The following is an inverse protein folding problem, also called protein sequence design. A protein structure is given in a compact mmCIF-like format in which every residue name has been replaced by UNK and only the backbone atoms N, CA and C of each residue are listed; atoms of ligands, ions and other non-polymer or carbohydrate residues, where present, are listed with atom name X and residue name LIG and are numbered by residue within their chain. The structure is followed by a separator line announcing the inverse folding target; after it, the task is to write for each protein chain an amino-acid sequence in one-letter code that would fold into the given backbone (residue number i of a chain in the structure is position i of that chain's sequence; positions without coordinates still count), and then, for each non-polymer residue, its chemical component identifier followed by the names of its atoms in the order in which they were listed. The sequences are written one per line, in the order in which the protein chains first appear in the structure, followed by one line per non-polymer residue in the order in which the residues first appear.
data_IF_053731306980
#
_entry.id   IF_053731306980
#
_cell.length_a   1.000
_cell.length_b   1.000
_cell.length_c   1.000
_cell.angle_alpha   90.00
_cell.angle_beta   90.00
_cell.angle_gamma   90.00
#
_symmetry.space_group_name_H-M   'P 1'
#
loop_
_entity.id
_entity.type
_entity.pdbx_description
1 polymer ?
#
# COMPACT_ATOMS: atom_id res chain seq x y z
N UNK A 1 25.33 -33.52 -29.21
CA UNK A 1 24.33 -32.33 -28.12
C UNK A 1 24.83 -30.90 -28.45
N UNK A 2 24.18 -29.66 -28.66
CA UNK A 2 24.34 -28.20 -28.28
C UNK A 2 24.02 -28.48 -26.75
N UNK A 3 25.10 -27.56 -26.17
CA UNK A 3 24.60 -27.54 -24.45
C UNK A 3 23.92 -26.40 -24.37
N UNK A 4 22.44 -26.74 -24.23
CA UNK A 4 21.79 -25.31 -23.68
C UNK A 4 22.74 -24.86 -22.50
N UNK A 5 23.36 -23.80 -22.41
CA UNK A 5 24.17 -23.33 -21.09
C UNK A 5 22.54 -21.52 -21.44
N UNK A 6 21.47 -22.55 -20.23
CA UNK A 6 21.00 -21.24 -20.15
C UNK A 6 21.85 -19.69 -19.46
N UNK A 7 21.20 -18.95 -19.94
CA UNK A 7 21.91 -17.57 -19.60
C UNK A 7 21.95 -17.43 -18.41
N UNK A 8 22.93 -17.04 -17.55
CA UNK A 8 23.35 -16.77 -16.50
C UNK A 8 22.51 -15.77 -15.67
N UNK A 9 21.65 -15.49 -16.45
CA UNK A 9 20.58 -14.30 -15.60
C UNK A 9 19.22 -14.90 -15.66
N UNK A 10 19.21 -15.78 -16.28
CA UNK A 10 17.78 -16.42 -16.60
C UNK A 10 18.52 -18.00 -15.39
N UNK A 11 19.39 -18.12 -14.96
CA UNK A 11 19.32 -19.30 -14.10
C UNK A 11 19.30 -18.28 -12.93
N UNK A 12 20.12 -17.68 -12.77
CA UNK A 12 20.10 -16.38 -11.36
C UNK A 12 18.54 -16.21 -10.77
N UNK A 13 17.68 -16.41 -12.07
CA UNK A 13 16.34 -15.66 -11.75
C UNK A 13 15.42 -17.07 -11.16
N UNK A 14 15.44 -17.49 -12.07
CA UNK A 14 14.87 -19.31 -11.97
C UNK A 14 15.13 -19.31 -9.90
N UNK A 15 16.74 -19.55 -9.72
CA UNK A 15 17.19 -19.57 -8.62
C UNK A 15 16.68 -19.26 -7.41
N UNK A 16 16.63 -17.71 -7.37
CA UNK A 16 15.74 -16.74 -6.92
C UNK A 16 13.86 -16.71 -6.39
N UNK A 17 13.53 -17.23 -7.60
CA UNK A 17 12.39 -17.98 -7.96
C UNK A 17 11.83 -19.03 -6.81
N UNK A 18 13.01 -20.02 -7.00
CA UNK A 18 12.46 -21.37 -6.02
C UNK A 18 12.88 -21.02 -4.78
N UNK A 19 14.17 -20.43 -4.23
CA UNK A 19 14.36 -19.90 -2.84
C UNK A 19 13.24 -19.02 -2.34
N UNK A 20 12.26 -18.41 -3.33
CA UNK A 20 10.99 -17.25 -2.49
C UNK A 20 9.89 -18.66 -2.10
N UNK A 21 9.72 -19.89 -2.67
CA UNK A 21 9.00 -20.61 -2.79
C UNK A 21 8.31 -20.98 -1.02
N UNK A 22 9.88 -21.33 -0.43
CA UNK A 22 8.81 -21.50 1.44
C UNK A 22 8.34 -21.33 1.92
N UNK A 23 8.60 -19.18 1.74
CA UNK A 23 8.28 -18.32 2.21
C UNK A 23 6.56 -18.47 1.43
N UNK A 24 6.62 -18.63 0.20
CA UNK A 24 4.98 -18.68 0.03
C UNK A 24 4.17 -20.10 0.51
N UNK A 25 4.52 -20.93 1.15
CA UNK A 25 3.95 -21.92 1.55
C UNK A 25 3.91 -21.90 3.07
N UNK A 26 4.76 -20.64 3.48
CA UNK A 26 4.77 -20.01 5.05
C UNK A 26 3.64 -19.72 5.57
N UNK A 27 3.13 -18.41 4.84
CA UNK A 27 2.33 -17.34 5.06
C UNK A 27 1.47 -17.70 3.84
N UNK A 28 1.31 -18.55 3.11
CA UNK A 28 -0.26 -18.99 2.36
C UNK A 28 -1.48 -18.81 3.52
N UNK A 29 -2.42 -18.86 3.28
CA UNK A 29 -3.74 -17.97 3.89
C UNK A 29 -3.40 -17.37 5.38
N UNK A 30 -2.41 -16.77 5.70
CA UNK A 30 -1.96 -16.24 6.70
C UNK A 30 -2.42 -14.24 7.13
N UNK A 31 -2.44 -13.62 7.65
CA UNK A 31 -2.91 -12.69 7.61
C UNK A 31 -2.09 -11.82 8.31
N UNK A 32 -1.79 -10.44 7.27
CA UNK A 32 -0.70 -9.49 7.39
C UNK A 32 -1.36 -8.27 7.73
N UNK A 33 -0.94 -7.49 8.76
CA UNK A 33 -1.71 -6.41 9.42
C UNK A 33 -0.65 -5.17 8.94
N UNK A 34 -0.68 -4.66 7.96
CA UNK A 34 0.15 -3.30 7.26
C UNK A 34 -0.53 -1.78 7.18
N UNK A 35 0.99 -1.29 8.11
CA UNK A 35 0.39 0.10 8.18
C UNK A 35 1.06 1.05 7.32
N UNK A 36 0.58 1.66 6.41
CA UNK A 36 0.52 2.81 5.19
C UNK A 36 0.51 3.89 6.06
N UNK A 37 1.53 5.04 5.81
CA UNK A 37 1.36 6.08 6.17
C UNK A 37 1.33 7.03 4.74
N UNK A 38 0.15 8.15 5.51
CA UNK A 38 -0.44 8.59 4.60
C UNK A 38 0.26 9.56 3.58
N UNK A 39 1.20 9.81 3.92
CA UNK A 39 2.61 10.66 3.15
C UNK A 39 3.31 9.20 1.61
N UNK A 40 3.10 8.24 1.55
CA UNK A 40 3.37 7.08 1.07
C UNK A 40 2.40 7.28 -0.37
N UNK A 41 1.00 7.66 0.10
CA UNK A 41 -0.42 8.13 -1.13
C UNK A 41 0.03 9.52 -2.43
N UNK A 42 1.18 10.09 -2.08
CA UNK A 42 1.37 11.18 -1.95
C UNK A 42 2.35 11.70 -3.30
N UNK A 43 3.92 10.62 -2.81
CA UNK A 43 4.49 10.06 -3.71
C UNK A 43 4.01 8.90 -4.75
N UNK A 44 4.25 9.24 -5.95
CA UNK A 44 3.84 8.06 -6.89
C UNK A 44 4.19 6.60 -6.54
N UNK A 45 4.69 6.39 -5.32
CA UNK A 45 5.06 4.63 -5.21
C UNK A 45 3.91 3.54 -5.55
N UNK A 46 3.93 3.88 -6.87
CA UNK A 46 2.75 2.14 -7.60
C UNK A 46 3.39 1.23 -7.16
N UNK A 47 4.78 0.69 -6.39
CA UNK A 47 5.45 -0.24 -6.42
C UNK A 47 4.80 -1.19 -5.13
N UNK A 48 4.39 -0.14 -4.37
CA UNK A 48 3.99 -0.69 -2.66
C UNK A 48 2.68 -1.35 -3.20
N UNK A 49 1.91 -0.76 -4.00
CA UNK A 49 0.43 -0.98 -4.38
C UNK A 49 0.61 -2.02 -5.31
N UNK A 50 1.67 -2.54 -6.11
CA UNK A 50 1.62 -3.59 -7.11
C UNK A 50 2.45 -4.73 -5.65
N UNK A 51 3.08 -4.75 -4.92
CA UNK A 51 3.59 -5.79 -3.86
C UNK A 51 2.64 -6.06 -3.11
N UNK A 52 1.50 -5.24 -2.69
CA UNK A 52 0.45 -5.65 -1.98
C UNK A 52 -0.89 -6.61 -2.73
N UNK A 53 -0.46 -6.04 -3.90
CA UNK A 53 -1.29 -7.21 -4.89
C UNK A 53 -0.78 -8.43 -4.97
N UNK A 54 0.43 -8.45 -5.59
CA UNK A 54 0.99 -9.48 -5.60
C UNK A 54 1.15 -10.55 -4.14
N UNK A 55 0.87 -9.95 -3.47
CA UNK A 55 0.94 -10.61 -1.89
C UNK A 55 -0.96 -11.44 -1.64
N UNK A 56 -1.14 -10.54 -1.87
CA UNK A 56 -2.87 -11.07 -2.17
C UNK A 56 -3.03 -12.08 -3.19
N UNK A 57 -2.36 -12.00 -4.06
CA UNK A 57 -2.31 -13.08 -5.64
C UNK A 57 -1.85 -14.53 -4.93
N UNK A 58 -0.69 -14.26 -4.14
CA UNK A 58 -0.14 -15.53 -3.80
C UNK A 58 -0.67 -16.02 -2.50
N UNK A 59 -1.93 -15.65 -2.19
CA UNK A 59 -2.88 -16.29 -0.83
C UNK A 59 -2.91 -15.48 0.19
N UNK A 60 -2.01 -14.54 0.59
CA UNK A 60 -1.56 -14.00 2.25
C UNK A 60 -3.20 -13.12 2.09
N UNK A 61 -3.87 -12.72 3.43
CA UNK A 61 -4.89 -12.16 3.82
C UNK A 61 -4.42 -10.96 4.03
N UNK A 62 -4.89 -9.94 3.20
CA UNK A 62 -4.00 -8.64 3.82
C UNK A 62 -4.89 -7.37 4.63
N UNK A 63 -5.11 -6.50 5.42
CA UNK A 63 -5.38 -5.95 6.07
C UNK A 63 -4.41 -4.54 6.51
N UNK A 64 -4.93 -3.66 5.58
CA UNK A 64 -4.23 -2.39 5.34
C UNK A 64 -4.99 -1.13 6.16
N UNK A 65 -4.29 -0.45 6.82
CA UNK A 65 -4.48 0.31 7.80
C UNK A 65 -3.42 1.74 7.14
N UNK A 66 -4.38 2.66 6.77
CA UNK A 66 -3.31 4.40 6.66
C UNK A 66 -3.68 5.18 7.55
N UNK A 67 -2.88 5.83 7.54
CA UNK A 67 -3.11 7.39 7.79
C UNK A 67 -3.67 8.51 7.37
N UNK A 68 -4.08 9.58 7.27
CA UNK A 68 -4.83 10.54 6.78
C UNK A 68 -3.93 12.13 6.89
N UNK A 69 -2.95 12.14 8.20
CA UNK A 69 -2.29 13.15 8.67
C UNK A 69 -1.74 14.16 7.72
N UNK A 70 -1.32 13.71 6.75
CA UNK A 70 -0.94 15.15 5.29
C UNK A 70 -1.89 15.48 4.44
N UNK A 71 -2.86 14.57 4.57
CA UNK A 71 -4.54 15.18 3.75
C UNK A 71 -5.02 16.14 4.49
N UNK A 72 -5.14 15.48 6.05
CA UNK A 72 -5.46 16.27 6.43
C UNK A 72 -5.43 17.69 6.84
N UNK A 73 -4.42 18.34 7.25
CA UNK A 73 -3.44 19.08 7.32
C UNK A 73 -3.39 19.81 5.78
N UNK A 74 -3.09 19.36 4.65
CA UNK A 74 -3.69 19.87 3.60
C UNK A 74 -5.03 20.65 2.67
N UNK A 75 -6.38 19.84 3.64
CA UNK A 75 -7.67 20.31 3.48
C UNK A 75 -8.04 21.35 4.38
N UNK A 76 -7.52 21.28 5.93
CA UNK A 76 -7.57 22.52 6.47
C UNK A 76 -7.14 23.60 6.27
N UNK A 77 -5.61 23.71 5.58
CA UNK A 77 -5.08 24.52 5.70
C UNK A 77 -5.80 25.49 3.84
N UNK A 78 -6.00 24.11 2.97
CA UNK A 78 -6.51 25.37 1.50
C UNK A 78 -8.52 26.22 2.37
N UNK A 79 -8.70 25.55 3.44
CA UNK A 79 -10.22 25.91 3.85
C UNK A 79 -9.69 26.94 5.12
N UNK A 80 -8.54 27.67 5.28
CA UNK A 80 -8.06 28.48 6.24
C UNK A 80 -8.67 28.32 7.72
N UNK A 81 -8.36 26.99 8.15
CA UNK A 81 -8.64 26.61 9.53
C UNK A 81 -7.48 26.47 9.92
N UNK A 82 -7.08 26.77 11.13
CA UNK A 82 -5.77 26.60 11.65
C UNK A 82 -5.60 24.89 12.91
N UNK A 83 -5.10 24.51 13.25
CA UNK A 83 -4.92 23.21 13.62
C UNK A 83 -3.89 23.07 14.62
N UNK A 84 -4.04 22.22 15.71
CA UNK A 84 -2.80 22.01 16.41
C UNK A 84 -2.55 20.84 16.66
N UNK A 85 -1.64 20.61 17.08
CA UNK A 85 -0.99 19.13 17.48
C UNK A 85 -0.29 18.84 19.03
N UNK A 86 -0.60 18.21 19.89
CA UNK A 86 -0.48 18.39 21.09
C UNK A 86 0.82 16.72 21.19
N UNK A 87 2.12 16.87 21.64
CA UNK A 87 2.40 15.64 21.83
C UNK A 87 2.29 14.62 20.18
N UNK A 88 2.35 15.05 19.45
CA UNK A 88 2.22 14.32 18.18
C UNK A 88 0.45 13.67 17.70
N UNK A 89 -0.16 14.15 19.04
CA UNK A 89 -1.25 14.32 18.51
C UNK A 89 -2.08 15.04 18.19
N UNK A 90 -3.12 15.06 16.77
CA UNK A 90 -3.91 15.92 16.06
C UNK A 90 -5.30 16.22 17.30
N UNK A 91 -5.29 17.72 17.91
CA UNK A 91 -6.61 17.79 18.39
C UNK A 91 -7.91 18.57 17.48
N UNK A 92 -8.39 17.98 17.34
CA UNK A 92 -9.96 17.83 16.48
C UNK A 92 -10.59 18.59 17.11
N UNK A 93 -11.20 19.89 16.74
CA UNK A 93 -12.32 20.63 16.65
C UNK A 93 -13.41 20.26 16.13
N UNK A 94 -14.91 20.53 16.60
CA UNK A 94 -15.96 19.82 16.12
C UNK A 94 -15.98 20.57 14.58
N UNK A 95 -15.73 21.61 14.20
CA UNK A 95 -15.37 21.85 12.86
C UNK A 95 -14.56 21.56 12.00
N UNK A 96 -13.42 21.03 12.53
CA UNK A 96 -12.25 20.56 11.39
C UNK A 96 -12.88 18.55 11.56
N UNK A 97 -13.69 18.31 11.97
CA UNK A 97 -14.34 16.75 11.85
C UNK A 97 -15.35 16.58 10.30
N UNK A 98 -15.57 17.48 9.59
CA UNK A 98 -16.23 16.84 8.09
C UNK A 98 -14.86 16.84 7.28
N UNK A 99 -14.15 18.13 7.58
CA UNK A 99 -12.91 18.15 6.75
C UNK A 99 -11.88 16.68 6.89
N UNK A 100 -11.60 16.17 8.19
CA UNK A 100 -11.04 15.26 8.22
C UNK A 100 -12.01 14.01 7.84
N UNK A 101 -13.12 14.14 8.13
CA UNK A 101 -13.73 12.66 7.68
C UNK A 101 -13.55 12.58 6.12
N UNK A 102 -13.67 13.79 4.97
CA UNK A 102 -13.41 13.98 3.99
C UNK A 102 -11.81 13.78 3.58
N UNK A 103 -10.78 14.10 4.09
CA UNK A 103 -9.75 13.51 3.67
C UNK A 103 -9.68 11.94 4.09
N UNK A 104 -10.18 11.07 5.20
CA UNK A 104 -9.52 9.95 5.50
C UNK A 104 -10.58 9.16 4.35
N UNK A 105 -11.86 9.39 3.96
CA UNK A 105 -12.45 9.06 2.90
C UNK A 105 -12.11 9.16 1.45
N UNK A 106 -11.42 9.85 1.13
CA UNK A 106 -10.76 10.48 -0.08
C UNK A 106 -9.17 8.99 -0.13
N UNK A 107 -8.60 9.13 0.76
CA UNK A 107 -7.68 8.51 0.93
C UNK A 107 -7.98 7.21 0.48
N UNK A 108 -9.32 6.35 1.52
CA UNK A 108 -9.47 4.90 1.60
C UNK A 108 -9.98 4.89 -0.23
N UNK A 109 -10.79 6.06 -0.61
CA UNK A 109 -11.40 5.35 -2.45
C UNK A 109 -10.28 5.78 -3.03
N UNK A 110 -8.88 6.58 -2.42
CA UNK A 110 -8.21 6.34 -3.71
C UNK A 110 -6.94 4.98 -3.34
N UNK A 111 -6.72 4.59 -2.27
CA UNK A 111 -6.20 3.32 -1.72
C UNK A 111 -6.95 1.97 -2.88
N UNK A 112 -8.13 2.13 -2.47
CA UNK A 112 -9.35 1.12 -2.83
C UNK A 112 -9.23 1.05 -4.43
N UNK A 113 -9.36 2.23 -5.46
CA UNK A 113 -9.16 2.10 -6.55
C UNK A 113 -7.90 1.46 -7.45
N UNK A 114 -6.95 2.11 -6.63
CA UNK A 114 -5.22 1.62 -7.12
C UNK A 114 -4.50 -0.01 -6.52
N UNK A 115 -5.70 -0.70 -5.82
CA UNK A 115 -5.35 -1.67 -5.55
C UNK A 115 -6.06 -2.59 -6.24
N UNK A 116 -7.77 -2.17 -6.82
CA UNK A 116 -8.59 -3.13 -7.94
C UNK A 116 -8.05 -2.75 -9.15
N UNK A 117 -7.25 -1.63 -9.86
CA UNK A 117 -7.06 -1.77 -10.60
C UNK A 117 -5.67 -2.31 -11.24
N UNK A 118 -4.46 -2.28 -10.30
CA UNK A 118 -3.70 -4.20 -10.18
C UNK A 118 -4.26 -5.04 -10.22
N UNK A 119 -5.26 -5.43 -9.55
CA UNK A 119 -5.62 -6.56 -9.19
C UNK A 119 -6.61 -7.52 -10.41
N UNK A 120 -6.82 -6.55 -11.16
CA UNK A 120 -7.46 -6.70 -12.94
C UNK A 120 -6.48 -6.61 -13.80
N UNK A 121 -5.28 -5.90 -13.91
CA UNK A 121 -4.43 -6.55 -14.27
C UNK A 121 -3.14 -7.16 -14.24
N UNK A 122 -3.79 -7.85 -13.48
CA UNK A 122 -2.60 -9.41 -13.32
C UNK A 122 -3.28 -10.08 -13.30
N UNK A 123 -4.74 -10.33 -13.79
CA UNK A 123 -5.18 -11.56 -14.02
C UNK A 123 -5.69 -11.95 -15.67
N UNK A 124 -5.14 -10.90 -16.63
CA UNK A 124 -5.07 -10.86 -18.25
C UNK A 124 -3.47 -11.55 -18.22
#
# INVERSE_FOLDING_TARGET
MPQNSLDPELSGFIHNLRATLPYLEEFHQQTFVIQISGDLLEIHNSRVIEDLALLQQVGINIVLVHGAETQIRKLLNAEGHDYQTEDGIFVAEKIHLPLVEQAISSVNWHLLSRLRSCGRQLQT
#
